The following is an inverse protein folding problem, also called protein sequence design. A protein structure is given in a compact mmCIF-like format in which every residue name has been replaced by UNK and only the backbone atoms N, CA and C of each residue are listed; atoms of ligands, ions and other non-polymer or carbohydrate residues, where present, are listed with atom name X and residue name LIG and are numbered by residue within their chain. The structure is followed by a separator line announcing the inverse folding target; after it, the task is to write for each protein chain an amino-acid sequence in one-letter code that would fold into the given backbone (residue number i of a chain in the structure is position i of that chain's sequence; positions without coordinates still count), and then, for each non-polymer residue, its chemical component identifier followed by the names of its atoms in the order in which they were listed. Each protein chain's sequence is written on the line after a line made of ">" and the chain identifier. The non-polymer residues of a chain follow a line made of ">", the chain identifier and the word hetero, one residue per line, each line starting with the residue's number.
data_IF_423703770778
#
_entry.id   IF_423703770778
#
_cell.length_a   1.000
_cell.length_b   1.000
_cell.length_c   1.000
_cell.angle_alpha   90.00
_cell.angle_beta   90.00
_cell.angle_gamma   90.00
#
_symmetry.space_group_name_H-M   'P 1'
#
loop_
_entity.id
_entity.type
_entity.pdbx_description
1 polymer ?
#
# COMPACT_ATOMS: atom_id res chain seq x y z
N UNK A 1 12.92 -1.86 -5.77
CA UNK A 1 12.02 -0.33 -6.22
C UNK A 1 12.10 0.21 -7.98
N UNK A 2 14.04 0.43 -8.12
CA UNK A 2 14.21 0.71 -9.57
C UNK A 2 13.08 0.33 -10.69
N UNK A 3 13.03 -1.13 -10.31
CA UNK A 3 12.71 -1.88 -11.42
C UNK A 3 11.00 -1.54 -11.69
N UNK A 4 10.39 -1.14 -10.40
CA UNK A 4 8.73 -1.15 -9.85
C UNK A 4 8.64 -0.03 -10.59
N UNK A 5 9.52 1.03 -10.48
CA UNK A 5 9.36 2.31 -11.26
C UNK A 5 9.39 2.52 -13.03
N UNK A 6 10.11 1.51 -13.19
CA UNK A 6 10.27 1.60 -14.25
C UNK A 6 9.07 0.72 -15.30
N UNK A 7 8.83 -0.42 -14.47
CA UNK A 7 7.25 -0.73 -15.15
C UNK A 7 6.17 -0.04 -15.03
N UNK A 8 6.05 0.43 -13.83
CA UNK A 8 4.87 1.51 -14.20
C UNK A 8 5.01 2.99 -14.90
N UNK A 9 6.59 3.56 -14.72
CA UNK A 9 7.04 4.14 -16.33
C UNK A 9 6.48 3.82 -17.35
N UNK A 10 6.64 2.64 -17.75
CA UNK A 10 6.36 1.89 -18.87
C UNK A 10 4.85 1.31 -19.54
N UNK A 11 3.84 2.23 -18.07
CA UNK A 11 2.60 1.51 -18.45
C UNK A 11 2.04 2.99 -18.55
N UNK A 12 3.38 4.33 -17.99
CA UNK A 12 2.33 6.02 -18.37
C UNK A 12 2.35 5.95 -16.93
N UNK A 13 2.43 5.33 -15.48
CA UNK A 13 2.36 5.82 -14.70
C UNK A 13 3.24 6.15 -13.74
N UNK A 14 2.80 7.65 -13.10
CA UNK A 14 4.38 8.36 -12.26
C UNK A 14 4.16 7.37 -10.45
N UNK A 15 5.61 7.50 -10.64
CA UNK A 15 5.27 6.97 -8.96
C UNK A 15 6.26 7.64 -8.19
N UNK A 16 5.06 8.36 -6.96
CA UNK A 16 5.37 9.38 -5.73
C UNK A 16 5.97 8.16 -4.58
N UNK A 17 7.00 8.20 -3.85
CA UNK A 17 7.67 7.67 -2.40
C UNK A 17 7.53 8.51 -1.25
N UNK A 18 6.56 7.72 -0.41
CA UNK A 18 6.64 8.41 0.88
C UNK A 18 6.85 7.60 1.77
N UNK A 19 7.95 8.26 2.56
CA UNK A 19 8.28 7.18 3.92
C UNK A 19 7.01 7.87 4.67
N UNK A 20 6.38 6.60 5.81
CA UNK A 20 5.34 7.10 6.71
C UNK A 20 6.49 6.63 8.17
N UNK A 21 5.83 7.47 9.01
CA UNK A 21 6.85 7.27 10.27
C UNK A 21 5.52 6.27 11.38
N UNK A 22 6.01 5.76 12.07
CA UNK A 22 5.30 4.44 12.81
C UNK A 22 4.46 5.06 14.09
N UNK A 23 4.31 6.86 13.87
CA UNK A 23 3.27 7.36 14.59
C UNK A 23 2.33 8.02 13.92
N UNK A 24 2.23 7.76 12.18
CA UNK A 24 1.40 8.72 11.93
C UNK A 24 0.49 8.44 11.78
N UNK A 25 -0.92 8.93 13.00
CA UNK A 25 -2.55 8.17 13.29
C UNK A 25 -2.80 8.65 11.18
N UNK A 26 -3.92 8.33 10.86
CA UNK A 26 -4.77 8.66 10.16
C UNK A 26 -3.99 8.87 8.30
N UNK A 27 -2.77 7.96 8.65
CA UNK A 27 -1.83 7.98 7.44
C UNK A 27 -2.56 7.92 6.15
N UNK A 28 -3.89 6.41 6.20
CA UNK A 28 -4.36 5.99 5.27
C UNK A 28 -5.59 7.31 4.62
N UNK A 29 -6.53 7.70 5.51
CA UNK A 29 -6.87 8.83 5.35
C UNK A 29 -6.37 10.01 4.75
N UNK A 30 -5.41 10.45 4.44
CA UNK A 30 -4.21 11.02 4.11
C UNK A 30 -4.16 10.80 2.54
N UNK A 31 -3.80 9.51 1.97
CA UNK A 31 -3.39 8.59 0.88
C UNK A 31 -4.79 8.78 0.53
N UNK A 32 -6.40 8.58 1.09
CA UNK A 32 -7.22 8.68 0.24
C UNK A 32 -8.29 9.59 -0.15
N UNK A 33 -7.74 10.60 0.79
CA UNK A 33 -8.60 12.11 0.88
C UNK A 33 -7.22 12.97 -0.43
N UNK A 34 -6.30 12.35 -0.16
CA UNK A 34 -4.79 13.34 -0.73
C UNK A 34 -5.67 13.22 -2.28
N UNK A 35 -6.46 12.21 -3.12
CA UNK A 35 -6.67 12.10 -4.30
C UNK A 35 -5.16 12.13 -5.21
N UNK A 36 -3.91 12.50 -4.85
CA UNK A 36 -2.42 12.17 -5.91
C UNK A 36 -2.28 11.27 -6.49
N UNK A 37 -2.88 9.79 -6.26
CA UNK A 37 -2.50 8.38 -6.96
C UNK A 37 -4.04 8.05 -7.26
N UNK A 38 -3.65 7.12 -8.55
CA UNK A 38 -4.88 6.02 -8.89
C UNK A 38 -4.85 4.30 -7.54
N UNK A 39 -3.93 4.24 -7.01
CA UNK A 39 -3.59 3.91 -5.88
C UNK A 39 -2.24 3.81 -4.96
N UNK A 40 -1.83 2.80 -4.33
CA UNK A 40 -1.04 2.34 -3.07
C UNK A 40 -0.27 1.06 -3.06
N UNK A 41 0.79 1.43 -3.25
CA UNK A 41 1.65 0.30 -2.58
C UNK A 41 2.40 0.22 -1.48
N UNK A 42 2.34 -0.46 -0.70
CA UNK A 42 2.28 -0.28 0.79
C UNK A 42 3.89 -1.37 0.73
N UNK A 43 4.78 -1.14 1.48
CA UNK A 43 6.10 -1.58 1.75
C UNK A 43 6.44 -1.70 3.32
N UNK A 44 6.23 -2.85 3.20
CA UNK A 44 6.10 -3.42 4.89
C UNK A 44 4.87 -3.35 5.68
N UNK A 45 4.68 -4.99 6.71
CA UNK A 45 3.26 -4.92 6.76
C UNK A 45 3.02 -5.02 8.47
N UNK A 46 4.18 -4.46 9.25
CA UNK A 46 4.85 -4.86 10.40
C UNK A 46 3.40 -4.57 11.36
N UNK A 47 2.86 -3.01 11.98
CA UNK A 47 1.20 -3.18 12.78
C UNK A 47 0.46 -2.52 12.26
N UNK A 48 -0.27 -2.16 10.75
CA UNK A 48 -1.17 -1.22 10.18
C UNK A 48 -2.31 -2.31 9.59
N UNK A 49 -2.36 -3.23 10.11
CA UNK A 49 -3.20 -4.59 9.41
C UNK A 49 -4.75 -3.51 9.28
N UNK A 50 -5.08 -3.57 10.55
CA UNK A 50 -6.29 -3.13 10.66
C UNK A 50 -6.80 -1.63 9.81
N UNK A 51 -5.90 -0.72 9.57
CA UNK A 51 -5.83 0.68 8.58
C UNK A 51 -5.86 -0.02 7.22
N UNK A 52 -5.05 -0.46 6.86
CA UNK A 52 -5.06 -1.52 5.57
C UNK A 52 -6.14 -2.04 5.33
N UNK A 53 -6.74 -2.77 5.96
CA UNK A 53 -7.74 -3.56 6.05
C UNK A 53 -9.18 -2.52 5.84
N UNK A 54 -9.23 -1.56 6.48
CA UNK A 54 -10.52 -0.97 6.29
C UNK A 54 -9.92 0.18 5.14
N UNK A 55 -9.23 0.19 4.90
CA UNK A 55 -8.93 1.50 3.68
C UNK A 55 -9.38 0.41 2.04
N UNK A 56 -8.84 -1.05 2.75
CA UNK A 56 -9.40 -1.90 1.29
C UNK A 56 -10.92 -2.26 1.03
N UNK A 57 -11.62 -1.84 2.62
CA UNK A 57 -12.75 -2.08 2.34
C UNK A 57 -13.74 -1.34 1.82
N UNK A 58 -12.90 0.35 2.02
CA UNK A 58 -13.18 1.63 1.51
C UNK A 58 -13.28 2.12 0.12
N UNK A 59 -12.51 0.76 -0.54
CA UNK A 59 -12.68 0.74 -1.65
C UNK A 59 -10.90 1.28 -2.34
N UNK A 60 -10.04 1.78 -1.64
CA UNK A 60 -9.07 2.15 -1.57
C UNK A 60 -7.92 1.61 -2.72
N UNK A 61 -7.96 1.67 -4.25
CA UNK A 61 -6.92 0.25 -4.70
C UNK A 61 -5.36 0.47 -4.41
N UNK A 62 -5.23 -0.81 -3.72
CA UNK A 62 -3.70 -0.74 -2.90
C UNK A 62 -3.22 -2.34 -3.36
N UNK A 63 -1.87 -2.48 -3.33
CA UNK A 63 -1.41 -3.85 -2.70
C UNK A 63 -0.10 -3.77 -1.87
N UNK A 64 0.20 -4.87 -0.44
CA UNK A 64 0.75 -4.47 0.36
C UNK A 64 2.02 -5.44 -0.19
N UNK A 65 3.24 -5.24 -0.16
CA UNK A 65 4.64 -5.93 0.13
C UNK A 65 5.06 -6.34 1.32
N UNK A 66 4.45 -7.56 1.77
CA UNK A 66 4.41 -8.24 3.39
C UNK A 66 3.57 -9.48 3.52
N UNK A 67 3.57 -10.49 4.06
CA UNK A 67 3.41 -11.98 4.38
C UNK A 67 1.66 -11.47 4.49
N UNK A 68 0.87 -12.18 3.79
CA UNK A 68 -0.65 -13.04 3.53
C UNK A 68 -1.24 -13.06 5.08
N UNK A 69 -2.14 -11.99 5.68
CA UNK A 69 -2.51 -12.55 7.40
C UNK A 69 -4.47 -12.65 6.50
N UNK A 70 -4.56 -13.94 7.56
CA UNK A 70 -6.30 -14.08 6.90
C UNK A 70 -7.08 -13.50 7.26
N UNK A 71 -8.08 -13.26 6.33
CA UNK A 71 -9.30 -12.49 6.20
C UNK A 71 -8.97 -10.96 5.71
N UNK A 72 -7.57 -10.87 5.48
CA UNK A 72 -7.53 -9.31 4.67
C UNK A 72 -8.22 -9.15 3.41
N UNK A 73 -8.38 -7.73 3.52
CA UNK A 73 -9.12 -7.61 2.60
C UNK A 73 -8.27 -6.78 1.17
N UNK A 74 -7.37 -6.87 1.04
CA UNK A 74 -6.40 -6.12 0.53
C UNK A 74 -5.69 -7.43 -0.10
N UNK A 75 -5.18 -6.97 -1.57
CA UNK A 75 -3.91 -7.72 -2.21
C UNK A 75 -2.44 -8.00 -1.67
N UNK A 76 -1.84 -8.84 -0.98
CA UNK A 76 0.09 -8.97 -0.79
C UNK A 76 0.30 -9.82 -1.71
N UNK A 77 1.75 -8.95 -1.78
CA UNK A 77 2.91 -9.93 -2.55
C UNK A 77 3.84 -9.88 -2.12
N UNK A 78 4.51 -10.97 -1.73
CA UNK A 78 5.54 -11.27 -0.76
C UNK A 78 5.89 -13.09 -0.58
N UNK A 79 6.80 -13.19 -0.02
CA UNK A 79 7.30 -14.50 0.00
C UNK A 79 6.49 -14.98 1.69
N UNK A 80 6.14 -16.74 1.43
CA UNK A 80 6.33 -16.92 2.91
C UNK A 80 7.53 -16.67 3.63
N UNK A 81 7.30 -16.48 4.62
CA UNK A 81 8.29 -15.78 5.79
C UNK A 81 8.35 -16.53 7.09
N UNK A 82 7.71 -17.83 6.75
CA UNK A 82 7.66 -18.88 7.92
C UNK A 82 8.92 -19.57 7.97
#
# INVERSE_FOLDING_TARGET
>A
LALLAEELTGRGYSMLLSKLDRHQDGWVEQLARGSRSDGVIVLGQSSEHAALDEAARDGLPMAVWGSRIDGQSYISVGSDNF
#
